data_IF_080076553095
#
_entry.id   IF_080076553095
#
_cell.length_a   1.000
_cell.length_b   1.000
_cell.length_c   1.000
_cell.angle_alpha   90.00
_cell.angle_beta   90.00
_cell.angle_gamma   90.00
#
_symmetry.space_group_name_H-M   'P 1'
#
loop_
_entity.id
_entity.type
_entity.pdbx_description
1 polymer ?
#
# COMPACT_ATOMS: atom_id res chain seq x y z
N UNK A 1 43.15 58.84 -85.93
CA UNK A 1 44.19 57.63 -85.61
C UNK A 1 42.92 56.98 -84.23
N UNK A 2 42.23 56.22 -84.52
CA UNK A 2 41.59 55.40 -83.52
C UNK A 2 41.16 54.16 -83.62
N UNK A 3 41.96 53.27 -82.74
CA UNK A 3 41.93 52.07 -82.87
C UNK A 3 40.57 51.99 -81.94
N UNK A 4 39.37 50.48 -82.86
CA UNK A 4 37.91 49.83 -81.85
C UNK A 4 39.11 48.66 -81.41
N UNK A 5 38.15 48.42 -79.99
CA UNK A 5 38.43 47.36 -79.42
C UNK A 5 36.55 46.83 -79.14
N UNK A 6 36.96 45.76 -79.83
CA UNK A 6 35.38 44.73 -79.89
C UNK A 6 36.07 44.02 -78.59
N UNK A 7 34.31 44.13 -77.60
CA UNK A 7 34.20 43.35 -76.65
C UNK A 7 33.28 42.53 -77.05
N UNK A 8 33.76 41.24 -76.29
CA UNK A 8 33.28 39.85 -76.34
C UNK A 8 32.46 39.26 -75.18
N UNK A 9 31.48 39.32 -75.56
CA UNK A 9 30.42 39.13 -74.45
C UNK A 9 30.86 37.44 -74.04
N UNK A 10 31.10 37.07 -72.93
CA UNK A 10 30.84 35.65 -72.65
C UNK A 10 29.82 35.75 -71.41
N UNK A 11 28.97 34.71 -72.12
CA UNK A 11 27.41 34.82 -71.14
C UNK A 11 28.35 33.01 -70.45
N UNK A 12 27.90 33.25 -69.06
CA UNK A 12 27.91 32.81 -67.61
C UNK A 12 27.04 31.75 -67.64
N UNK A 13 26.48 30.38 -67.83
CA UNK A 13 24.99 30.17 -66.64
C UNK A 13 25.66 30.02 -65.69
N UNK A 14 24.76 30.53 -64.72
CA UNK A 14 25.33 30.22 -62.87
C UNK A 14 24.20 28.98 -62.91
N UNK A 15 24.53 28.06 -62.69
CA UNK A 15 23.49 26.50 -62.36
C UNK A 15 23.60 27.12 -60.46
N UNK A 16 22.33 27.91 -59.99
CA UNK A 16 21.63 27.25 -59.07
C UNK A 16 21.61 25.99 -58.77
N UNK A 17 22.71 25.53 -57.69
CA UNK A 17 22.21 24.25 -57.16
C UNK A 17 21.33 24.37 -55.71
N UNK A 18 20.19 24.43 -56.04
CA UNK A 18 19.06 24.19 -54.64
C UNK A 18 18.92 23.24 -53.58
N UNK A 19 20.05 22.74 -52.64
CA UNK A 19 20.45 22.40 -51.43
C UNK A 19 18.94 22.64 -51.10
N UNK A 20 17.81 21.05 -50.93
CA UNK A 20 16.94 20.75 -50.47
C UNK A 20 17.38 20.00 -49.48
N UNK A 21 17.08 20.80 -48.00
CA UNK A 21 17.02 20.41 -46.65
C UNK A 21 15.86 19.64 -46.30
N UNK A 22 15.52 18.36 -46.37
CA UNK A 22 14.99 17.23 -46.02
C UNK A 22 15.28 17.84 -44.09
N UNK A 23 14.43 18.98 -43.63
CA UNK A 23 14.14 17.98 -42.11
C UNK A 23 13.42 17.02 -41.84
N UNK A 24 14.55 16.21 -41.89
CA UNK A 24 13.36 14.58 -40.82
C UNK A 24 13.28 15.07 -39.76
N UNK A 25 12.10 15.28 -39.73
CA UNK A 25 11.19 15.23 -38.36
C UNK A 25 11.23 14.46 -37.53
N UNK A 26 12.06 13.51 -37.08
CA UNK A 26 12.06 12.71 -35.73
C UNK A 26 11.09 12.66 -34.99
N UNK A 27 9.72 11.97 -35.29
CA UNK A 27 8.47 12.40 -34.55
C UNK A 27 9.56 11.23 -33.10
N UNK A 28 10.04 11.73 -32.36
CA UNK A 28 10.24 11.24 -30.67
C UNK A 28 8.80 10.53 -30.54
N UNK A 29 8.81 9.37 -30.59
CA UNK A 29 7.97 8.06 -30.13
C UNK A 29 7.69 8.72 -28.48
N UNK A 30 7.31 9.78 -27.77
CA UNK A 30 7.31 9.23 -26.42
C UNK A 30 6.40 8.22 -26.11
N UNK A 31 7.68 7.29 -25.32
CA UNK A 31 7.00 5.78 -24.91
C UNK A 31 6.21 6.04 -23.73
N UNK A 32 5.37 6.04 -24.16
CA UNK A 32 4.52 6.49 -22.65
C UNK A 32 4.52 4.88 -22.56
N UNK A 33 5.44 5.27 -20.48
CA UNK A 33 5.85 4.72 -19.63
C UNK A 33 4.37 3.52 -19.72
N UNK A 34 4.00 2.46 -19.77
CA UNK A 34 3.50 1.26 -19.54
C UNK A 34 2.97 1.67 -18.31
N UNK A 35 1.76 2.23 -18.03
CA UNK A 35 1.50 2.24 -16.94
C UNK A 35 1.51 0.28 -16.18
N UNK A 36 2.41 0.41 -15.06
CA UNK A 36 2.73 -1.33 -14.31
C UNK A 36 1.65 -1.36 -13.45
N UNK A 37 1.02 -0.39 -12.92
CA UNK A 37 0.24 -0.87 -11.70
C UNK A 37 -1.12 -1.58 -11.97
N UNK A 38 -0.76 -2.27 -11.18
CA UNK A 38 -2.54 -3.43 -11.35
C UNK A 38 -3.25 -2.77 -10.32
N UNK A 39 -4.85 -2.88 -10.33
CA UNK A 39 -5.25 -2.75 -9.68
C UNK A 39 -5.83 -4.01 -8.57
N UNK A 40 -5.89 -4.11 -7.74
CA UNK A 40 -6.29 -5.21 -6.36
C UNK A 40 -7.35 -5.51 -6.35
N UNK A 41 -8.39 -4.27 -6.42
CA UNK A 41 -9.77 -4.16 -6.20
C UNK A 41 -10.15 -3.64 -7.29
N UNK A 42 -11.11 -4.50 -7.89
CA UNK A 42 -12.45 -4.68 -9.87
C UNK A 42 -13.37 -3.16 -8.91
N UNK A 43 -13.68 -3.01 -8.23
CA UNK A 43 -14.91 -1.94 -7.96
C UNK A 43 -16.57 -2.62 -7.72
N UNK A 44 -16.27 -3.81 -7.70
CA UNK A 44 -17.88 -4.51 -7.57
C UNK A 44 -17.64 -5.63 -6.63
N UNK A 45 -16.72 -6.16 -6.49
CA UNK A 45 -16.49 -7.78 -5.25
C UNK A 45 -15.51 -7.86 -4.70
N UNK A 46 -15.55 -8.71 -3.86
CA UNK A 46 -14.22 -8.91 -3.17
C UNK A 46 -13.91 -10.64 -3.12
N UNK A 47 -13.84 -10.76 -4.75
CA UNK A 47 -14.13 -12.35 -5.29
C UNK A 47 -12.45 -12.54 -5.27
N UNK A 48 -11.31 -11.78 -4.98
CA UNK A 48 -9.49 -11.70 -5.69
C UNK A 48 -9.23 -11.53 -4.11
N UNK A 49 -10.46 -11.73 -3.02
CA UNK A 49 -9.90 -11.51 -1.39
C UNK A 49 -10.15 -12.55 -0.91
N UNK A 50 -9.48 -12.93 0.39
CA UNK A 50 -9.77 -13.99 1.32
C UNK A 50 -9.83 -13.69 2.92
N UNK A 51 -11.17 -13.60 3.97
CA UNK A 51 -11.79 -12.71 4.54
C UNK A 51 -11.05 -14.18 5.53
N UNK A 52 -10.51 -13.47 6.55
CA UNK A 52 -10.07 -14.11 8.15
C UNK A 52 -10.64 -13.46 9.16
N UNK A 53 -11.26 -13.60 10.03
CA UNK A 53 -11.84 -12.92 11.16
C UNK A 53 -11.70 -13.98 12.43
N UNK A 54 -11.25 -12.85 13.32
CA UNK A 54 -11.17 -14.38 14.71
C UNK A 54 -12.24 -14.86 15.10
N UNK A 55 -12.69 -15.95 15.87
CA UNK A 55 -13.09 -16.88 15.92
C UNK A 55 -14.09 -17.42 14.83
N UNK A 56 -13.32 -17.36 13.59
CA UNK A 56 -14.32 -17.53 12.88
C UNK A 56 -13.77 -18.78 11.41
N UNK A 57 -14.25 -19.43 10.87
CA UNK A 57 -13.25 -19.92 9.64
C UNK A 57 -12.91 -19.39 8.45
N UNK A 58 -11.50 -19.52 7.89
CA UNK A 58 -11.48 -18.77 6.83
C UNK A 58 -12.39 -19.15 5.79
N UNK A 59 -12.69 -17.67 5.09
CA UNK A 59 -13.44 -17.48 4.15
C UNK A 59 -15.13 -16.81 4.67
N UNK A 60 -15.28 -17.09 6.22
CA UNK A 60 -16.35 -16.82 6.50
C UNK A 60 -16.47 -15.01 7.30
N UNK A 61 -16.90 -13.95 6.05
CA UNK A 61 -17.36 -12.66 5.96
C UNK A 61 -18.62 -12.54 7.31
N UNK A 62 -18.29 -13.09 8.55
CA UNK A 62 -19.59 -12.74 9.50
C UNK A 62 -19.41 -11.42 9.65
N UNK A 63 -20.90 -11.44 10.13
CA UNK A 63 -21.85 -10.08 9.57
C UNK A 63 -21.93 -9.46 8.94
N UNK A 64 -21.54 -9.41 7.94
CA UNK A 64 -20.96 -8.84 6.13
C UNK A 64 -19.87 -7.64 6.76
N UNK A 65 -18.91 -7.85 7.37
CA UNK A 65 -17.80 -7.04 7.93
C UNK A 65 -17.20 -6.09 6.77
N UNK A 66 -16.70 -7.36 5.62
CA UNK A 66 -16.20 -6.37 4.62
C UNK A 66 -17.21 -6.46 2.94
N UNK A 67 -17.43 -5.39 3.22
CA UNK A 67 -18.41 -5.05 1.73
C UNK A 67 -17.88 -4.46 0.66
N UNK A 68 -18.74 -4.45 -0.30
CA UNK A 68 -18.84 -3.83 -1.78
C UNK A 68 -19.79 -2.74 -1.98
N UNK A 69 -19.34 -1.32 -1.48
CA UNK A 69 -20.93 -0.30 -1.74
C UNK A 69 -19.77 0.97 -2.25
N UNK A 70 -20.52 1.55 -3.00
CA UNK A 70 -20.17 2.84 -4.47
C UNK A 70 -18.55 2.77 -4.31
N UNK A 71 -18.25 1.54 -4.98
CA UNK A 71 -17.01 1.20 -6.13
C UNK A 71 -16.30 1.33 -4.64
N UNK A 72 -15.95 0.70 -3.44
CA UNK A 72 -15.65 1.21 -2.48
C UNK A 72 -15.57 -0.01 -1.49
N UNK A 73 -14.04 -1.20 -0.80
CA UNK A 73 -14.29 -1.92 -0.03
C UNK A 73 -14.58 -0.90 1.41
N UNK A 74 -16.02 -1.61 2.19
CA UNK A 74 -15.84 -0.60 3.14
C UNK A 74 -16.05 -1.57 4.47
N UNK A 75 -15.31 -1.44 5.43
CA UNK A 75 -15.50 -2.34 7.10
C UNK A 75 -16.60 -1.65 7.99
N UNK A 76 -17.27 -2.87 8.40
CA UNK A 76 -18.90 -2.56 8.21
C UNK A 76 -19.09 -2.92 9.75
N UNK A 77 -19.56 -2.81 10.94
CA UNK A 77 -20.80 -3.83 12.09
C UNK A 77 -21.90 -3.69 12.34
N UNK A 78 -22.20 -3.09 11.65
CA UNK A 78 -24.07 -3.07 11.70
C UNK A 78 -24.93 -4.40 11.85
N UNK A 79 -24.20 -5.41 11.27
CA UNK A 79 -24.91 -6.39 11.26
C UNK A 79 -24.23 -7.45 12.63
N UNK A 80 -23.20 -7.03 13.95
CA UNK A 80 -22.56 -7.52 14.64
C UNK A 80 -23.49 -7.47 15.77
N UNK A 81 -23.90 -8.34 16.52
CA UNK A 81 -24.39 -8.93 18.31
C UNK A 81 -23.25 -7.73 19.05
N UNK A 82 -22.18 -8.38 19.15
CA UNK A 82 -21.38 -7.97 20.20
C UNK A 82 -20.14 -8.14 18.92
N UNK A 83 -18.79 -7.12 19.63
CA UNK A 83 -17.77 -7.13 18.97
C UNK A 83 -17.04 -8.50 19.57
N UNK A 84 -16.93 -8.71 20.22
CA UNK A 84 -16.39 -10.16 21.07
C UNK A 84 -14.72 -10.11 20.63
N UNK A 85 -13.72 -9.37 20.16
CA UNK A 85 -12.96 -9.30 20.00
C UNK A 85 -12.29 -9.76 18.24
N UNK A 86 -13.84 -9.58 17.50
CA UNK A 86 -13.98 -10.26 16.16
C UNK A 86 -12.64 -9.20 15.10
N UNK A 87 -11.46 -9.68 16.00
CA UNK A 87 -10.84 -8.71 14.58
C UNK A 87 -10.81 -9.43 13.63
N UNK A 88 -10.74 -8.70 12.61
CA UNK A 88 -10.47 -9.70 11.13
C UNK A 88 -9.43 -8.41 10.15
N UNK A 89 -9.04 -9.36 8.68
CA UNK A 89 -8.25 -9.21 8.03
C UNK A 89 -8.85 -10.03 6.38
N UNK A 90 -8.84 -8.92 5.50
CA UNK A 90 -9.34 -9.18 4.29
C UNK A 90 -7.96 -9.26 3.19
N UNK A 91 -7.72 -10.50 2.68
CA UNK A 91 -5.83 -11.15 2.30
C UNK A 91 -6.69 -10.97 0.91
N UNK A 92 -5.67 -10.04 -0.06
CA UNK A 92 -5.59 -10.55 -1.15
C UNK A 92 -4.99 -11.48 -1.63
N UNK A 93 -5.28 -12.32 -2.66
CA UNK A 93 -5.44 -13.83 -2.89
C UNK A 93 -3.90 -14.47 -3.31
N UNK A 94 -3.02 -13.47 -3.25
CA UNK A 94 -1.44 -14.04 -3.44
C UNK A 94 -0.84 -13.13 -2.79
N UNK A 95 0.85 -13.30 -2.38
CA UNK A 95 1.67 -12.77 -1.69
C UNK A 95 2.90 -12.37 -2.84
N UNK A 96 3.17 -11.32 -2.06
CA UNK A 96 3.78 -10.34 -2.67
C UNK A 96 5.47 -10.42 -1.85
N UNK A 97 6.37 -9.73 -2.47
CA UNK A 97 8.06 -10.02 -2.07
C UNK A 97 8.42 -8.12 -2.40
N UNK A 98 8.55 -7.83 -3.82
CA UNK A 98 9.10 -6.79 -3.72
C UNK A 98 7.64 -5.75 -4.40
N UNK A 99 7.46 -4.97 -3.86
CA UNK A 99 5.82 -4.16 -4.25
C UNK A 99 6.05 -2.97 -3.91
N UNK A 100 5.02 -1.82 -4.96
CA UNK A 100 4.63 -0.31 -4.32
C UNK A 100 3.38 -0.83 -4.18
N UNK A 101 2.44 -0.56 -3.25
CA UNK A 101 1.07 -0.99 -2.85
C UNK A 101 0.76 0.68 -2.51
N UNK A 102 -0.84 1.07 -3.20
CA UNK A 102 -1.11 2.34 -2.66
C UNK A 102 -2.57 2.49 -2.80
N UNK A 103 -3.22 2.95 -1.79
CA UNK A 103 -4.64 3.30 -0.98
C UNK A 103 -4.91 4.18 -0.99
N UNK A 104 -6.21 4.54 -0.98
CA UNK A 104 -6.65 5.62 0.14
C UNK A 104 -7.81 4.92 0.82
N UNK A 105 -7.63 5.19 2.08
CA UNK A 105 -8.44 5.52 3.41
C UNK A 105 -9.23 6.46 3.58
N UNK A 106 -10.51 5.92 4.78
CA UNK A 106 -10.97 7.46 5.57
C UNK A 106 -11.81 6.45 6.28
N UNK A 107 -11.80 6.70 7.55
CA UNK A 107 -12.53 6.37 8.87
C UNK A 107 -14.03 7.02 8.54
N UNK A 108 -15.12 5.93 9.19
CA UNK A 108 -16.18 6.17 9.13
C UNK A 108 -16.79 5.96 10.41
N UNK A 109 -17.91 5.53 10.85
CA UNK A 109 -18.74 6.10 12.14
C UNK A 109 -19.74 4.61 11.85
N UNK A 110 -20.94 4.36 12.98
CA UNK A 110 -20.06 4.93 14.57
C UNK A 110 -19.02 3.86 14.40
N UNK A 111 -18.14 3.86 15.65
CA UNK A 111 -17.16 2.99 16.10
C UNK A 111 -18.14 1.89 17.01
N UNK A 112 -17.37 0.98 17.56
CA UNK A 112 -17.68 -0.50 18.24
C UNK A 112 -17.93 0.05 19.35
N UNK A 113 -18.47 0.79 20.43
CA UNK A 113 -18.60 1.12 22.26
C UNK A 113 -18.47 -0.25 22.69
N UNK A 114 -18.22 -1.96 22.28
CA UNK A 114 -18.04 -2.27 22.95
C UNK A 114 -16.53 -3.18 22.23
N UNK A 115 -15.86 -2.50 21.91
CA UNK A 115 -14.86 -2.88 21.19
C UNK A 115 -13.20 -2.18 22.35
N UNK A 116 -12.48 -2.91 22.06
CA UNK A 116 -11.23 -2.42 23.43
C UNK A 116 -10.75 -0.70 22.75
N UNK A 117 -10.76 0.44 23.45
CA UNK A 117 -10.83 1.57 23.34
C UNK A 117 -9.40 1.86 22.32
N UNK A 118 -8.49 0.95 21.89
CA UNK A 118 -7.49 1.48 21.37
C UNK A 118 -7.42 1.14 19.90
N UNK A 119 -9.12 0.56 19.76
CA UNK A 119 -9.31 0.37 18.58
C UNK A 119 -10.52 1.52 17.86
N UNK A 120 -10.64 2.52 18.26
CA UNK A 120 -10.93 3.93 17.75
C UNK A 120 -9.93 4.66 17.27
N UNK A 121 -11.18 4.96 16.05
CA UNK A 121 -10.12 5.36 14.71
C UNK A 121 -8.93 4.43 14.54
N UNK A 122 -8.73 3.55 14.58
CA UNK A 122 -7.43 2.41 14.41
C UNK A 122 -8.59 1.33 13.00
N UNK A 123 -7.35 1.20 11.98
CA UNK A 123 -6.79 0.17 11.11
C UNK A 123 -5.42 -0.19 10.88
N UNK A 124 -5.11 -0.89 9.38
CA UNK A 124 -3.96 -0.54 8.91
C UNK A 124 -4.31 -1.34 7.63
N UNK A 125 -2.70 -1.69 7.20
CA UNK A 125 -2.35 -2.72 6.18
C UNK A 125 -1.41 -3.47 7.09
N UNK A 126 -2.03 -4.98 6.62
CA UNK A 126 -0.85 -6.18 6.61
C UNK A 126 -0.46 -6.24 5.70
N UNK A 127 1.09 -6.54 5.55
CA UNK A 127 2.03 -6.89 4.86
C UNK A 127 3.16 -8.00 5.43
N UNK A 128 4.09 -8.74 4.70
CA UNK A 128 4.78 -9.73 4.92
C UNK A 128 3.80 -10.76 5.83
N UNK A 129 2.54 -10.97 5.58
CA UNK A 129 1.61 -11.76 6.43
C UNK A 129 1.55 -13.33 6.62
N UNK A 130 1.53 -13.91 7.22
CA UNK A 130 1.28 -15.59 7.11
C UNK A 130 0.11 -15.76 6.18
N UNK A 131 -0.11 -16.58 5.44
CA UNK A 131 -1.14 -17.03 4.36
C UNK A 131 -2.48 -17.28 5.64
N UNK A 132 -3.70 -16.43 5.13
CA UNK A 132 -4.23 -16.15 6.08
C UNK A 132 -5.40 -17.98 6.52
N UNK A 133 -4.86 -19.35 5.22
CA UNK A 133 -5.16 -20.17 5.51
C UNK A 133 -4.53 -21.26 6.42
N UNK A 134 -3.38 -20.77 6.67
CA UNK A 134 -2.68 -21.42 7.93
C UNK A 134 -2.94 -20.87 9.44
N UNK A 135 -3.64 -19.77 9.39
CA UNK A 135 -4.22 -19.46 11.10
C UNK A 135 -5.52 -20.62 11.49
N UNK A 136 -5.13 -20.23 12.84
CA UNK A 136 -6.40 -21.03 13.48
C UNK A 136 -7.60 -20.46 13.74
N UNK A 137 -8.45 -21.06 13.75
CA UNK A 137 -9.90 -20.27 13.88
C UNK A 137 -9.89 -19.03 15.21
N UNK A 138 -9.04 -19.27 16.36
CA UNK A 138 -9.22 -18.50 17.40
C UNK A 138 -7.53 -17.82 17.47
N UNK A 139 -6.80 -17.93 16.52
CA UNK A 139 -5.74 -16.40 16.28
C UNK A 139 -6.56 -15.31 15.75
N UNK A 140 -5.98 -14.52 16.76
CA UNK A 140 -6.62 -12.95 16.79
C UNK A 140 -5.59 -12.22 15.31
N UNK A 141 -4.71 -12.16 16.12
CA UNK A 141 -3.66 -11.41 14.98
C UNK A 141 -2.41 -11.84 14.00
N UNK A 142 -2.27 -11.97 12.97
CA UNK A 142 -1.40 -12.87 11.97
C UNK A 142 0.07 -12.65 12.10
N UNK A 143 0.61 -13.32 12.19
CA UNK A 143 1.73 -13.02 12.18
C UNK A 143 2.20 -12.11 11.15
N UNK A 144 2.78 -10.69 10.87
CA UNK A 144 2.59 -10.07 10.06
C UNK A 144 3.40 -8.57 10.62
N UNK A 145 3.92 -7.63 9.35
CA UNK A 145 4.31 -6.82 9.95
C UNK A 145 2.46 -5.49 9.67
N UNK A 146 2.82 -4.22 10.10
CA UNK A 146 1.40 -3.55 10.16
C UNK A 146 1.65 -1.79 9.58
N UNK A 147 1.06 -1.55 8.86
CA UNK A 147 1.74 0.13 8.45
C UNK A 147 -0.40 0.33 9.07
N UNK A 148 -0.01 0.96 10.18
CA UNK A 148 -1.62 1.36 11.19
C UNK A 148 -1.70 2.88 10.33
N UNK A 149 -3.09 2.32 10.59
CA UNK A 149 -4.05 3.79 9.61
C UNK A 149 -4.27 4.49 11.85
N UNK A 150 -4.14 5.82 11.90
CA UNK A 150 -5.10 6.36 12.95
C UNK A 150 -5.36 7.72 12.42
N UNK A 151 -6.25 8.30 13.58
CA UNK A 151 -6.89 9.52 13.36
C UNK A 151 -6.99 10.35 14.60
N UNK A 152 -7.49 11.92 14.57
CA UNK A 152 -7.71 12.24 15.35
C UNK A 152 -8.41 11.96 16.56
N UNK A 153 -8.13 11.60 17.87
CA UNK A 153 -9.30 11.72 19.30
C UNK A 153 -10.46 12.68 19.34
N UNK A 154 -11.09 12.93 20.00
CA UNK A 154 -11.79 13.97 20.78
C UNK A 154 -10.76 14.48 21.48
N UNK A 155 -10.15 13.94 22.24
CA UNK A 155 -8.82 14.54 23.42
C UNK A 155 -8.26 15.40 22.38
N UNK A 156 -8.20 15.06 21.50
CA UNK A 156 -7.36 16.59 20.07
C UNK A 156 -5.51 16.37 20.57
N UNK A 157 -5.10 15.20 21.30
CA UNK A 157 -3.84 14.63 21.13
C UNK A 157 -3.11 14.57 19.70
N UNK A 158 -1.98 15.15 19.31
CA UNK A 158 -0.95 14.53 17.93
C UNK A 158 -1.13 12.76 18.29
N UNK A 159 -1.52 12.43 17.26
CA UNK A 159 -1.86 10.58 16.69
C UNK A 159 -1.48 10.65 15.36
N UNK A 160 0.30 10.30 15.27
CA UNK A 160 0.26 10.23 13.64
C UNK A 160 -0.03 9.09 12.64
N UNK A 161 -0.41 8.76 11.61
CA UNK A 161 -1.00 7.57 11.09
C UNK A 161 0.33 7.10 10.16
N UNK A 162 0.41 6.18 9.41
CA UNK A 162 1.50 5.35 8.81
C UNK A 162 2.50 5.19 9.54
N UNK A 163 2.08 4.47 10.89
CA UNK A 163 2.98 3.55 11.61
C UNK A 163 3.36 2.25 11.74
N UNK A 164 4.34 1.84 12.36
CA UNK A 164 5.21 0.43 11.85
C UNK A 164 4.65 -0.33 13.51
N UNK A 165 3.83 -1.71 13.13
CA UNK A 165 3.05 -2.19 14.26
C UNK A 165 3.66 -3.38 13.99
N UNK A 166 3.91 -4.56 15.13
CA UNK A 166 4.79 -5.90 14.48
C UNK A 166 3.82 -7.02 15.45
N UNK A 167 2.27 -7.26 15.01
CA UNK A 167 1.92 -8.44 15.80
C UNK A 167 3.00 -9.76 15.06
N UNK A 168 3.41 -10.32 16.34
CA UNK A 168 4.31 -11.73 16.41
C UNK A 168 5.68 -11.30 15.02
N UNK A 169 6.14 -10.44 15.03
CA UNK A 169 7.05 -9.87 14.46
C UNK A 169 7.93 -8.56 15.28
N UNK A 170 9.36 -8.51 14.24
CA UNK A 170 10.01 -7.73 15.07
C UNK A 170 10.71 -7.20 13.34
N UNK A 171 11.33 -5.69 13.76
CA UNK A 171 11.98 -4.64 12.76
C UNK A 171 12.96 -4.46 13.30
N UNK A 172 14.49 -3.89 12.25
CA UNK A 172 15.25 -3.56 12.90
C UNK A 172 15.04 -1.95 12.29
N UNK A 173 15.04 -1.11 13.06
CA UNK A 173 15.07 0.66 13.35
C UNK A 173 16.09 0.73 14.06
N UNK A 174 16.57 2.30 13.74
CA UNK A 174 17.66 2.95 14.02
C UNK A 174 18.81 1.90 14.02
N UNK A 175 19.20 0.52 12.88
CA UNK A 175 20.18 -0.45 13.25
C UNK A 175 20.27 -1.02 14.09
N UNK A 176 19.34 -1.44 15.14
CA UNK A 176 19.43 -1.80 16.33
C UNK A 176 17.33 -2.93 16.12
N UNK A 177 17.16 -4.31 16.27
CA UNK A 177 15.71 -5.04 16.78
C UNK A 177 15.56 -3.92 17.41
N UNK A 178 14.01 -3.33 17.52
CA UNK A 178 13.58 -2.04 18.27
C UNK A 178 12.34 -3.04 18.91
N UNK A 179 12.16 -3.22 20.30
CA UNK A 179 11.37 -4.28 20.96
C UNK A 179 9.89 -3.81 21.19
N UNK A 180 9.53 -2.26 20.59
CA UNK A 180 8.56 -1.37 20.97
C UNK A 180 7.78 -2.89 19.66
N UNK A 181 6.38 -2.53 20.62
CA UNK A 181 5.15 -3.53 19.57
C UNK A 181 4.98 -1.92 18.23
N UNK A 182 4.92 -0.93 18.78
CA UNK A 182 4.81 -0.28 17.58
C UNK A 182 5.96 1.09 17.33
N UNK A 183 5.80 1.86 16.19
CA UNK A 183 7.03 2.67 16.17
C UNK A 183 6.13 3.44 15.57
N UNK A 184 5.97 5.06 15.94
CA UNK A 184 5.38 6.54 15.80
C UNK A 184 6.22 6.70 14.51
N UNK A 185 5.49 6.86 13.29
CA UNK A 185 5.88 7.45 12.09
C UNK A 185 5.63 8.89 12.35
N UNK A 186 6.51 10.21 11.30
CA UNK A 186 6.55 11.39 11.66
C UNK A 186 5.69 12.05 10.60
N UNK A 187 4.48 11.41 10.62
CA UNK A 187 3.01 12.32 10.01
C UNK A 187 2.38 13.10 11.21
N UNK A 188 1.60 14.08 10.11
CA UNK A 188 0.57 14.76 11.24
C UNK A 188 -0.45 13.65 11.57
N UNK A 189 -1.35 14.58 12.56
CA UNK A 189 -2.81 13.95 12.67
C UNK A 189 -3.49 14.37 11.57
N UNK A 190 -4.21 13.57 11.22
CA UNK A 190 -5.62 13.33 10.76
C UNK A 190 -7.06 13.54 10.97
N UNK A 191 -8.12 14.39 10.65
CA UNK A 191 -9.41 13.98 10.87
C UNK A 191 -9.84 12.82 10.55
N UNK A 192 -10.84 11.99 10.67
CA UNK A 192 -11.47 10.69 10.67
C UNK A 192 -12.50 11.11 8.95
N UNK A 193 -12.70 12.37 9.10
CA UNK A 193 -13.44 12.58 7.61
C UNK A 193 -12.52 12.89 6.34
N UNK A 194 -11.31 13.03 6.30
CA UNK A 194 -10.17 13.16 5.59
C UNK A 194 -10.07 11.62 4.53
N UNK A 195 -10.19 11.83 3.48
CA UNK A 195 -9.07 10.92 2.59
C UNK A 195 -7.82 10.87 2.65
N UNK A 196 -7.35 10.20 3.22
CA UNK A 196 -5.82 10.10 2.73
C UNK A 196 -5.49 8.76 2.28
N UNK A 197 -3.88 8.97 1.77
CA UNK A 197 -3.37 8.05 0.73
C UNK A 197 -2.43 7.52 1.34
N UNK A 198 -2.02 6.53 1.38
CA UNK A 198 -1.02 6.02 1.80
C UNK A 198 -0.16 5.01 0.80
N UNK A 199 0.62 4.85 0.83
CA UNK A 199 1.59 4.21 -0.24
C UNK A 199 2.66 3.58 1.22
N UNK A 200 3.13 2.13 0.25
CA UNK A 200 3.90 1.23 0.93
C UNK A 200 5.01 0.64 0.36
N UNK A 201 6.11 1.11 0.24
CA UNK A 201 7.19 0.18 -0.09
C UNK A 201 7.90 -0.55 0.50
N UNK A 202 7.76 -2.10 -0.39
CA UNK A 202 8.75 -2.85 0.20
C UNK A 202 9.37 -3.70 -0.81
N UNK A 203 10.74 -3.86 -0.53
CA UNK A 203 11.66 -4.43 -1.13
C UNK A 203 12.33 -5.92 -0.19
N UNK A 204 11.34 -6.73 0.29
CA UNK A 204 11.58 -7.89 0.73
C UNK A 204 11.80 -7.86 2.45
N UNK A 205 12.94 -8.19 2.90
CA UNK A 205 13.37 -7.83 4.24
C UNK A 205 14.38 -6.57 4.34
N UNK A 206 14.93 -6.30 2.92
CA UNK A 206 15.69 -4.95 2.99
C UNK A 206 15.78 -3.96 3.42
N UNK A 207 14.27 -3.23 2.90
CA UNK A 207 13.41 -2.17 3.22
C UNK A 207 12.26 -2.04 3.49
N UNK A 208 11.36 -1.41 3.69
CA UNK A 208 9.88 -0.92 3.89
C UNK A 208 9.86 0.33 4.29
N UNK A 209 9.02 1.42 3.30
CA UNK A 209 9.20 2.69 3.59
C UNK A 209 7.40 3.22 3.36
N UNK A 210 7.13 3.87 4.45
CA UNK A 210 5.46 4.59 4.39
C UNK A 210 5.51 5.47 3.96
N UNK A 211 4.62 5.80 3.19
CA UNK A 211 4.28 7.14 2.84
C UNK A 211 2.87 7.89 2.84
N UNK A 212 3.06 8.57 3.73
CA UNK A 212 1.58 9.35 3.50
C UNK A 212 1.01 11.22 2.60
N UNK A 213 0.32 10.80 2.30
CA UNK A 213 0.12 11.89 1.23
C UNK A 213 1.17 12.48 0.12
N UNK A 214 2.33 11.60 -0.14
CA UNK A 214 3.34 11.46 -0.76
C UNK A 214 4.69 12.21 0.14
N UNK A 215 4.25 12.24 1.46
CA UNK A 215 5.69 12.34 2.76
C UNK A 215 5.81 10.83 2.96
N UNK A 216 7.32 10.98 2.78
CA UNK A 216 7.83 9.55 3.49
C UNK A 216 7.75 9.73 5.06
N UNK A 217 7.07 9.10 5.77
CA UNK A 217 6.90 9.23 7.43
C UNK A 217 7.64 8.10 8.13
N UNK A 218 8.45 7.06 7.37
CA UNK A 218 9.21 6.16 8.82
C UNK A 218 9.29 5.13 7.52
N UNK A 219 11.04 4.38 7.56
CA UNK A 219 11.43 3.65 7.19
C UNK A 219 11.90 2.75 8.16
N UNK A 220 12.19 1.23 7.69
CA UNK A 220 12.99 0.45 8.97
C UNK A 220 13.33 -0.85 7.73
N UNK A 221 13.87 -1.67 8.24
CA UNK A 221 14.65 -2.85 7.83
C UNK A 221 14.58 -4.14 8.39
N UNK A 222 14.40 -5.50 7.58
CA UNK A 222 14.79 -6.69 8.44
C UNK A 222 13.60 -6.66 9.36
N UNK A 223 12.67 -7.19 9.07
CA UNK A 223 11.19 -7.54 9.11
C UNK A 223 11.42 -9.04 9.28
N UNK A 224 10.64 -9.78 10.73
CA UNK A 224 11.08 -10.53 10.79
C UNK A 224 10.28 -11.21 12.01
N UNK A 225 10.02 -12.52 12.04
CA UNK A 225 9.12 -13.08 13.20
C UNK A 225 9.88 -13.12 14.70
N UNK A 226 9.55 -13.08 15.42
CA UNK A 226 9.59 -12.38 16.49
C UNK A 226 8.73 -11.57 17.65
N UNK A 227 8.87 -11.04 18.29
CA UNK A 227 7.80 -9.93 19.48
C UNK A 227 6.65 -11.30 19.94
N UNK A 228 6.00 -10.24 20.35
CA UNK A 228 4.54 -10.68 20.55
C UNK A 228 3.17 -10.36 20.26
N UNK A 229 1.93 -10.11 20.73
CA UNK A 229 0.65 -9.59 20.28
C UNK A 229 0.14 -10.81 19.94
N UNK A 230 0.36 -11.18 18.46
CA UNK A 230 -0.16 -12.07 18.01
C UNK A 230 -0.88 -13.62 19.30
N UNK A 231 -1.69 -14.25 18.97
CA UNK A 231 -1.97 -15.14 20.00
C UNK A 231 -2.61 -16.25 18.91
N UNK A 232 -2.72 -17.68 20.07
CA UNK A 232 -3.30 -18.73 19.13
C UNK A 232 -3.02 -19.08 18.06
N UNK A 233 -1.76 -18.91 17.36
CA UNK A 233 -1.17 -19.12 16.42
C UNK A 233 -0.71 -20.91 16.17
N UNK A 234 -0.27 -21.44 15.59
CA UNK A 234 0.40 -22.64 15.36
C UNK A 234 2.22 -22.25 15.51
N UNK A 235 2.38 -23.23 16.39
CA UNK A 235 3.64 -22.69 16.93
C UNK A 235 4.80 -23.28 16.07
N UNK A 236 4.21 -24.40 14.67
CA UNK A 236 5.63 -24.39 13.48
C UNK A 236 5.56 -23.03 12.90
N UNK A 237 4.55 -22.03 12.63
CA UNK A 237 4.85 -21.20 12.03
C UNK A 237 5.73 -19.71 12.86
N UNK A 238 5.80 -20.26 14.09
CA UNK A 238 6.72 -19.13 15.04
C UNK A 238 7.80 -19.35 15.13
N UNK A 239 8.92 -19.07 14.13
CA UNK A 239 10.20 -19.47 14.14
C UNK A 239 10.74 -17.82 14.40
N UNK A 240 11.13 -17.61 15.56
CA UNK A 240 12.10 -16.29 16.00
C UNK A 240 13.31 -16.11 15.33
N UNK A 241 13.44 -14.87 14.40
CA UNK A 241 14.36 -14.27 13.85
C UNK A 241 14.40 -14.89 11.96
N UNK A 242 13.77 -15.65 11.75
CA UNK A 242 13.33 -15.89 10.22
C UNK A 242 12.87 -14.53 9.67
N UNK A 243 13.85 -13.88 8.95
CA UNK A 243 13.33 -12.78 7.70
C UNK A 243 11.90 -12.86 7.60
N UNK A 244 11.18 -12.00 6.94
CA UNK A 244 10.14 -11.55 6.10
C UNK A 244 10.21 -11.33 5.04
N UNK A 245 10.41 -12.02 3.80
CA UNK A 245 11.11 -11.47 2.45
C UNK A 245 9.96 -11.56 1.70
N UNK A 246 8.95 -12.26 1.61
CA UNK A 246 7.71 -11.98 1.13
C UNK A 246 6.00 -12.60 1.96
N UNK A 247 5.29 -12.23 1.67
CA UNK A 247 3.69 -12.91 2.37
C UNK A 247 2.68 -11.62 1.99
N UNK A 248 1.47 -12.23 2.64
CA UNK A 248 0.36 -11.94 1.89
C UNK A 248 -0.11 -10.08 2.58
N UNK A 249 -0.80 -9.30 1.68
CA UNK A 249 -1.21 -8.14 2.23
C UNK A 249 -2.68 -8.34 2.43
N UNK A 250 -3.10 -7.77 3.50
CA UNK A 250 -4.70 -7.62 4.15
C UNK A 250 -4.98 -6.03 4.79
N UNK A 251 -6.21 -5.97 4.46
CA UNK A 251 -6.30 -4.55 5.11
C UNK A 251 -7.38 -4.91 6.27
N UNK A 252 -6.98 -4.39 7.46
CA UNK A 252 -8.00 -4.74 8.69
C UNK A 252 -8.96 -4.09 9.07
N UNK A 253 -9.98 -5.03 9.55
CA UNK A 253 -10.80 -4.71 10.71
C UNK A 253 -10.88 -4.83 12.11
N UNK A 254 -11.07 -3.61 13.11
CA UNK A 254 -10.71 -4.05 14.24
C UNK A 254 -11.93 -3.24 15.14
N UNK A 255 -13.24 -2.84 14.43
CA UNK A 255 -14.01 -2.51 15.66
C UNK A 255 -14.50 -0.86 14.90
N UNK A 256 -13.49 -0.33 14.14
CA UNK A 256 -13.83 1.02 13.87
C UNK A 256 -14.24 0.48 12.56
N UNK A 257 -15.33 1.45 11.56
CA UNK A 257 -16.00 1.41 10.63
C UNK A 257 -14.69 2.09 9.44
N UNK A 258 -14.29 1.47 8.48
CA UNK A 258 -13.44 2.31 7.49
C UNK A 258 -13.83 2.08 5.83
N UNK A 259 -13.36 2.85 4.98
CA UNK A 259 -13.76 3.24 3.63
C UNK A 259 -12.09 2.41 2.82
N UNK A 260 -12.20 1.80 2.30
CA UNK A 260 -10.80 1.68 0.95
C UNK A 260 -11.28 1.97 -0.46
N UNK A 261 -10.67 2.76 -1.42
CA UNK A 261 -10.55 3.15 -2.27
C UNK A 261 -9.52 2.95 -3.50
N UNK A 262 -9.41 3.02 -4.49
CA UNK A 262 -7.66 3.25 -5.06
C UNK A 262 -6.98 1.70 -4.86
N UNK A 263 -7.12 1.05 -4.47
CA UNK A 263 -5.94 0.10 -4.10
C UNK A 263 -5.18 -0.41 -5.52
N UNK A 264 -4.46 -0.28 -5.52
CA UNK A 264 -3.23 -0.66 -6.25
C UNK A 264 -2.16 -0.53 -6.08
N UNK A 265 -1.29 -1.92 -6.68
CA UNK A 265 0.61 -2.55 -6.47
C UNK A 265 1.12 -2.18 -8.22
N UNK A 266 2.11 -2.36 -7.67
CA UNK A 266 3.05 -2.52 -9.43
C UNK A 266 4.04 -3.52 -8.01
N UNK A 267 4.28 -4.55 -9.06
CA UNK A 267 5.85 -5.50 -8.76
C UNK A 267 7.16 -4.58 -8.86
N UNK A 268 8.14 -4.82 -7.91
CA UNK A 268 8.85 -4.08 -8.13
C UNK A 268 10.40 -5.73 -8.03
N UNK A 269 9.64 -6.16 -8.58
CA UNK A 269 10.68 -7.76 -9.47
C UNK A 269 11.20 -6.84 -10.82
N UNK A 270 12.51 -6.82 -10.47
CA UNK A 270 12.74 -6.86 -12.38
C UNK A 270 12.51 -7.81 -13.39
#
# INVERSE_FOLDING_TARGET
MKKSVKLEILSAISALLLFFNTISCSTLKKDSAVDDWQSLFNGRNINDWIVKIHHHAVGDNYGNTFRVEDKMIKVRYDQYDTFNNRYGHLYYKKPYAHFHLKLEYRFAEPWRKDAPSYTELNSGIMFHSQDPRTMNKEQDWPISVEMQFLAQLADGKPRPTGNMCSPGTDVVYNGKIDPRHCINSTSKTYKKEEWIKAELIVRGSELVTHIINGDTVLRYTQPQIGGGVANNYRPEIKIDGKLLESGFIALQSEGQPIDFRNIRIRSLDK
#
